data_IF_125161990733
#
_entry.id   IF_125161990733
#
_cell.length_a   1.000
_cell.length_b   1.000
_cell.length_c   1.000
_cell.angle_alpha   90.00
_cell.angle_beta   90.00
_cell.angle_gamma   90.00
#
_symmetry.space_group_name_H-M   'P 1'
#
loop_
_entity.id
_entity.type
_entity.pdbx_description
1 polymer ?
#
# COMPACT_ATOMS: atom_id res chain seq x y z
N UNK A 1 19.08 23.51 8.76
CA UNK A 1 19.29 23.49 7.57
C UNK A 1 19.20 24.18 6.49
N UNK A 2 20.56 23.99 5.55
CA UNK A 2 21.10 25.13 5.18
C UNK A 2 20.33 25.55 3.49
N UNK A 3 20.09 26.64 2.96
CA UNK A 3 19.57 26.77 1.68
C UNK A 3 20.33 26.64 0.84
N UNK A 4 21.73 26.22 1.01
CA UNK A 4 22.82 25.61 -0.17
C UNK A 4 22.22 24.46 -0.67
N UNK A 5 21.58 23.30 0.14
CA UNK A 5 21.15 21.92 0.10
C UNK A 5 20.18 22.10 -0.72
N UNK A 6 19.52 23.43 -0.57
CA UNK A 6 17.79 22.91 -1.77
C UNK A 6 18.41 23.51 -3.13
N UNK A 7 19.34 24.37 -3.44
CA UNK A 7 20.02 25.02 -4.59
C UNK A 7 19.93 23.60 -5.16
N UNK A 8 21.22 22.58 -4.57
CA UNK A 8 22.08 21.72 -5.19
C UNK A 8 21.21 21.04 -5.49
N UNK A 9 20.06 20.40 -4.55
CA UNK A 9 18.78 19.38 -4.38
C UNK A 9 18.00 19.68 -6.01
N UNK A 10 17.75 21.16 -6.43
CA UNK A 10 16.93 21.97 -7.59
C UNK A 10 17.62 21.54 -8.71
N UNK A 11 18.50 22.27 -8.53
CA UNK A 11 19.83 21.83 -9.85
C UNK A 11 20.00 20.40 -10.37
N UNK A 12 20.15 19.23 -8.98
CA UNK A 12 20.07 18.13 -9.51
C UNK A 12 18.49 17.63 -10.19
N UNK A 13 17.87 18.41 -9.72
CA UNK A 13 16.41 17.78 -10.48
C UNK A 13 16.21 17.81 -11.34
N UNK A 14 16.43 19.11 -12.03
CA UNK A 14 16.41 19.90 -13.36
C UNK A 14 17.08 19.49 -14.33
N UNK A 15 18.49 18.98 -13.93
CA UNK A 15 19.05 18.12 -15.08
C UNK A 15 18.58 16.78 -15.08
N UNK A 16 18.75 15.95 -13.89
CA UNK A 16 17.41 14.93 -14.50
C UNK A 16 16.46 14.84 -15.05
N UNK A 17 15.39 15.65 -15.45
CA UNK A 17 14.25 16.27 -16.09
C UNK A 17 14.98 16.40 -17.28
N UNK A 18 15.49 17.11 -17.74
CA UNK A 18 16.08 17.39 -19.26
C UNK A 18 16.98 16.29 -19.77
N UNK A 19 17.36 15.31 -18.54
CA UNK A 19 17.92 14.49 -19.27
C UNK A 19 16.79 13.10 -19.46
N UNK A 20 15.81 13.30 -18.93
CA UNK A 20 14.52 12.35 -19.27
C UNK A 20 13.91 12.66 -20.34
N UNK A 21 14.01 13.77 -20.33
CA UNK A 21 12.59 14.24 -21.65
C UNK A 21 13.95 14.31 -22.93
N UNK A 22 15.25 14.32 -23.48
CA UNK A 22 16.19 13.79 -23.88
C UNK A 22 16.21 12.46 -24.14
N UNK A 23 16.03 11.71 -23.05
CA UNK A 23 16.38 10.15 -23.66
C UNK A 23 14.97 9.25 -23.58
N UNK A 24 13.38 10.23 -23.83
CA UNK A 24 12.25 9.69 -23.52
C UNK A 24 11.85 8.66 -22.38
N UNK A 25 12.93 8.68 -21.46
CA UNK A 25 12.86 7.45 -20.46
C UNK A 25 13.31 8.10 -19.18
N UNK A 26 12.51 7.50 -18.21
CA UNK A 26 12.84 7.60 -16.59
C UNK A 26 14.64 6.59 -16.27
N UNK A 27 14.97 7.57 -15.54
CA UNK A 27 15.97 6.76 -15.03
C UNK A 27 16.21 5.13 -14.63
N UNK A 28 14.99 4.68 -14.26
CA UNK A 28 14.39 2.99 -14.34
C UNK A 28 14.22 2.59 -15.47
N UNK A 29 14.42 3.24 -16.95
CA UNK A 29 14.26 2.29 -18.28
C UNK A 29 12.65 2.48 -18.62
N UNK A 30 11.87 2.98 -18.03
CA UNK A 30 10.16 3.41 -18.47
C UNK A 30 10.59 4.78 -19.33
N UNK A 31 9.53 4.17 -20.50
CA UNK A 31 9.01 4.95 -21.56
C UNK A 31 8.08 6.26 -20.58
N UNK A 32 8.81 7.83 -21.03
CA UNK A 32 8.21 8.91 -20.62
C UNK A 32 6.59 8.42 -20.89
N UNK A 33 5.58 9.79 -20.70
CA UNK A 33 4.35 9.78 -21.16
C UNK A 33 4.27 10.95 -22.29
N UNK A 34 3.52 10.59 -23.36
CA UNK A 34 3.64 11.66 -24.87
C UNK A 34 1.99 11.77 -24.62
N UNK A 35 1.94 13.84 -24.79
CA UNK A 35 0.53 13.78 -25.08
C UNK A 35 -0.04 13.32 -26.07
N UNK A 36 -0.17 12.54 -26.81
CA UNK A 36 -1.00 11.66 -27.68
C UNK A 36 -1.54 10.25 -26.81
N UNK A 37 -0.35 9.87 -26.04
CA UNK A 37 -1.06 8.62 -25.31
C UNK A 37 -1.86 9.53 -23.95
N UNK A 38 -1.46 10.66 -23.43
CA UNK A 38 -2.94 11.36 -22.63
C UNK A 38 -3.95 11.61 -23.54
N UNK A 39 -3.97 11.59 -24.35
CA UNK A 39 -5.50 11.64 -25.16
C UNK A 39 -5.84 10.37 -25.38
N UNK A 40 -5.39 9.88 -25.53
CA UNK A 40 -5.96 8.00 -26.05
C UNK A 40 -6.78 7.85 -24.42
N UNK A 41 -6.08 8.09 -23.40
CA UNK A 41 -6.54 7.67 -21.72
C UNK A 41 -7.63 8.57 -21.85
N UNK A 42 -7.62 10.05 -22.33
CA UNK A 42 -8.89 10.86 -21.88
C UNK A 42 -9.60 10.33 -23.12
N UNK A 43 -9.97 9.91 -24.14
CA UNK A 43 -10.92 9.61 -25.07
C UNK A 43 -11.42 8.04 -24.23
N UNK A 44 -10.53 7.25 -23.74
CA UNK A 44 -11.08 5.31 -23.74
C UNK A 44 -11.49 5.31 -22.58
N UNK A 45 -11.03 6.28 -21.47
CA UNK A 45 -11.48 5.97 -20.17
C UNK A 45 -13.02 6.35 -19.75
N UNK A 46 -13.76 5.31 -19.13
CA UNK A 46 -13.07 4.22 -18.04
C UNK A 46 -13.16 3.08 -18.49
N UNK A 47 -12.69 2.85 -19.86
CA UNK A 47 -12.80 1.20 -20.24
C UNK A 47 -10.93 0.96 -20.34
N UNK A 48 -11.04 0.33 -19.32
CA UNK A 48 -9.14 -0.12 -19.25
C UNK A 48 -9.03 -1.25 -20.31
N UNK A 49 -10.25 -2.24 -20.36
CA UNK A 49 -9.72 -3.11 -21.60
C UNK A 49 -9.42 -2.45 -22.96
N UNK A 50 -10.24 -1.36 -23.33
CA UNK A 50 -9.79 -0.68 -24.42
C UNK A 50 -8.89 -0.03 -24.22
N UNK A 51 -8.20 0.49 -23.57
CA UNK A 51 -7.00 1.25 -22.94
C UNK A 51 -5.87 0.17 -22.94
N UNK A 52 -5.72 -0.49 -22.30
CA UNK A 52 -4.57 -1.74 -22.39
C UNK A 52 -4.56 -2.04 -23.87
N UNK A 53 -5.29 -2.38 -25.16
CA UNK A 53 -5.52 -2.32 -26.50
C UNK A 53 -4.47 -1.75 -27.02
N UNK A 54 -5.27 -0.20 -26.90
CA UNK A 54 -4.90 1.22 -27.75
C UNK A 54 -3.40 1.35 -27.20
N UNK A 55 -2.59 0.78 -26.46
CA UNK A 55 -1.30 0.88 -25.20
C UNK A 55 -0.41 -0.41 -24.87
N UNK A 56 -0.30 -1.44 -25.40
CA UNK A 56 -0.33 -2.51 -25.09
C UNK A 56 1.16 -2.67 -24.90
N UNK A 57 1.91 -1.67 -24.77
CA UNK A 57 3.40 -1.14 -23.88
C UNK A 57 3.40 -0.72 -22.81
N UNK A 58 2.25 -0.35 -22.02
CA UNK A 58 1.79 0.30 -20.80
C UNK A 58 0.79 -0.96 -20.03
N UNK A 59 1.72 -0.77 -18.91
CA UNK A 59 1.20 -2.02 -17.68
C UNK A 59 -0.36 -1.15 -17.28
N UNK A 60 -1.13 -2.53 -16.70
CA UNK A 60 -2.44 -1.64 -15.95
C UNK A 60 -2.28 -0.53 -14.79
N UNK A 61 -1.04 -1.34 -14.16
CA UNK A 61 -0.85 -0.07 -13.08
C UNK A 61 0.12 1.03 -13.84
N UNK A 62 0.28 1.36 -14.87
CA UNK A 62 0.82 2.69 -15.34
C UNK A 62 -0.20 3.25 -15.74
N UNK A 63 -1.27 3.02 -16.40
CA UNK A 63 -2.41 3.53 -17.17
C UNK A 63 -3.18 3.66 -15.88
N UNK A 64 -3.64 2.89 -15.06
CA UNK A 64 -4.12 3.28 -13.44
C UNK A 64 -3.48 5.11 -12.57
N UNK A 65 -2.40 4.91 -12.66
CA UNK A 65 -1.45 5.92 -12.04
C UNK A 65 -1.77 7.01 -13.08
N UNK A 66 -1.78 7.10 -14.24
CA UNK A 66 -1.69 8.10 -15.36
C UNK A 66 -2.92 8.77 -14.75
N UNK A 67 -4.55 7.63 -14.97
CA UNK A 67 -5.92 8.26 -14.78
C UNK A 67 -5.69 8.80 -13.75
N UNK A 68 -5.01 8.91 -12.57
CA UNK A 68 -4.73 9.43 -11.74
C UNK A 68 -3.90 10.97 -11.40
N UNK A 69 -2.95 10.77 -12.41
CA UNK A 69 -2.89 11.93 -12.95
C UNK A 69 -2.99 13.46 -13.32
N UNK A 70 -3.75 12.30 -14.52
CA UNK A 70 -4.63 13.51 -15.10
C UNK A 70 -6.07 13.92 -14.94
N UNK A 71 -5.88 13.23 -13.43
CA UNK A 71 -7.17 13.46 -12.45
C UNK A 71 -8.92 13.41 -13.30
N UNK A 72 -8.91 11.99 -13.83
CA UNK A 72 -10.05 11.47 -14.37
C UNK A 72 -10.85 10.73 -13.38
N UNK A 73 -9.81 10.16 -12.39
CA UNK A 73 -10.61 9.74 -10.91
C UNK A 73 -10.82 10.37 -10.06
N UNK A 74 -11.65 10.58 -9.01
CA UNK A 74 -12.12 10.67 -7.46
C UNK A 74 -10.95 10.27 -7.07
N UNK A 75 -10.09 10.49 -6.29
CA UNK A 75 -9.58 10.19 -5.57
C UNK A 75 -9.78 10.00 -4.29
N UNK A 76 -9.65 8.46 -3.66
CA UNK A 76 -10.01 8.06 -2.60
C UNK A 76 -9.03 9.22 -1.56
N UNK A 77 -9.88 9.99 -0.22
CA UNK A 77 -9.33 11.19 0.73
C UNK A 77 -8.51 10.48 1.54
N UNK A 78 -7.07 10.87 1.69
CA UNK A 78 -6.06 9.92 2.45
C UNK A 78 -6.77 10.60 4.01
N UNK A 79 -6.12 9.35 4.93
CA UNK A 79 -5.88 10.03 6.28
C UNK A 79 -5.37 11.23 6.13
N UNK A 80 -6.79 11.86 7.57
CA UNK A 80 -6.42 13.33 8.13
C UNK A 80 -5.19 12.86 9.52
N UNK A 81 -4.49 14.45 10.00
CA UNK A 81 -4.19 14.36 11.14
C UNK A 81 -5.02 13.97 12.00
N UNK A 82 -6.51 14.60 12.15
CA UNK A 82 -7.59 14.40 13.32
C UNK A 82 -7.46 12.70 13.56
N UNK A 83 -7.72 11.71 11.79
CA UNK A 83 -7.97 10.53 12.06
C UNK A 83 -6.69 9.43 12.28
N UNK A 84 -5.61 10.42 12.69
CA UNK A 84 -3.99 9.42 13.19
C UNK A 84 -3.93 9.67 14.71
N UNK A 85 -4.55 10.86 14.87
CA UNK A 85 -4.88 11.15 16.40
C UNK A 85 -5.69 9.97 17.44
N UNK A 86 -7.21 9.72 16.35
CA UNK A 86 -7.55 9.07 16.94
C UNK A 86 -7.46 7.76 16.97
N UNK A 87 -6.52 7.11 16.14
CA UNK A 87 -6.22 5.59 16.21
C UNK A 87 -4.55 5.88 16.66
N UNK A 88 -4.17 6.44 16.93
CA UNK A 88 -2.98 6.41 18.07
C UNK A 88 -2.65 6.22 19.57
N UNK A 89 -4.48 6.41 19.69
CA UNK A 89 -4.81 6.66 20.95
C UNK A 89 -6.26 5.42 21.16
N UNK A 90 -6.72 5.29 20.13
CA UNK A 90 -7.72 3.94 20.76
C UNK A 90 -7.46 2.50 19.72
N UNK A 91 -6.44 2.56 19.10
CA UNK A 91 -6.08 1.56 18.54
C UNK A 91 -5.97 0.10 19.00
N UNK A 92 -5.54 0.41 20.13
CA UNK A 92 -4.62 -1.04 20.78
C UNK A 92 -5.65 -1.08 21.94
N UNK A 93 -6.60 0.37 22.27
CA UNK A 93 -7.70 -0.59 23.05
C UNK A 93 -9.09 -0.61 22.57
N UNK A 94 -9.47 -0.02 21.43
CA UNK A 94 -11.03 -0.60 21.51
C UNK A 94 -10.75 -1.69 20.05
N UNK A 95 -12.42 -1.95 20.50
CA UNK A 95 -12.80 -3.15 19.39
C UNK A 95 -12.67 -2.64 18.04
N UNK A 96 -12.93 -3.27 16.89
CA UNK A 96 -13.01 -3.37 15.24
C UNK A 96 -14.54 -2.17 15.07
N UNK A 97 -15.27 -2.65 15.77
CA UNK A 97 -16.40 -1.53 15.43
C UNK A 97 -16.71 -0.43 15.73
N UNK A 98 -16.35 -0.14 17.12
CA UNK A 98 -15.83 0.90 17.81
C UNK A 98 -14.95 1.92 16.89
N UNK A 99 -13.59 1.65 16.34
CA UNK A 99 -12.65 2.36 15.61
C UNK A 99 -13.23 2.65 14.32
N UNK A 100 -14.46 1.34 13.96
CA UNK A 100 -15.17 1.70 12.44
C UNK A 100 -15.95 3.03 12.47
N UNK A 101 -16.77 3.05 13.45
CA UNK A 101 -18.10 4.28 13.92
C UNK A 101 -17.03 5.53 14.32
N UNK A 102 -16.04 5.11 14.68
CA UNK A 102 -15.13 6.55 14.66
C UNK A 102 -14.31 7.08 13.60
N UNK A 103 -14.23 6.43 12.63
CA UNK A 103 -13.23 6.54 11.10
C UNK A 103 -14.72 6.39 10.01
N UNK A 104 -15.94 7.32 9.92
CA UNK A 104 -16.26 6.67 8.71
C UNK A 104 -15.87 7.28 7.41
N UNK A 105 -16.22 6.42 6.64
CA UNK A 105 -15.03 6.14 5.07
C UNK A 105 -13.99 5.62 4.99
N UNK A 106 -13.57 5.20 5.84
CA UNK A 106 -12.33 4.28 5.95
C UNK A 106 -12.70 2.58 6.43
N UNK A 107 -11.88 1.43 5.15
CA UNK A 107 -12.34 -0.14 5.76
C UNK A 107 -11.32 0.09 6.80
N UNK A 108 -12.12 -1.46 7.34
CA UNK A 108 -10.68 -2.01 8.60
C UNK A 108 -9.83 -2.21 7.81
N UNK A 109 -9.39 -2.53 6.51
CA UNK A 109 -8.21 -3.06 5.91
C UNK A 109 -7.32 -1.61 5.70
N UNK A 110 -7.72 -0.57 5.40
CA UNK A 110 -7.38 0.89 4.98
C UNK A 110 -6.75 0.85 6.46
N UNK A 111 -7.09 0.93 7.65
CA UNK A 111 -7.18 1.41 8.77
C UNK A 111 -5.65 0.55 9.38
N UNK A 112 -6.08 -1.09 8.91
CA UNK A 112 -4.69 -1.82 9.88
C UNK A 112 -3.31 -1.58 9.47
N UNK A 113 -4.04 -1.05 7.61
CA UNK A 113 -2.65 -0.78 7.06
C UNK A 113 -1.68 0.69 7.36
N UNK A 114 -2.69 1.85 7.42
CA UNK A 114 -1.98 2.94 8.14
C UNK A 114 -1.76 2.73 9.31
N UNK A 115 -2.80 2.38 10.60
CA UNK A 115 -1.60 2.07 11.50
C UNK A 115 -0.33 1.22 11.65
N UNK A 116 -0.58 0.02 11.01
CA UNK A 116 1.21 -0.60 11.00
C UNK A 116 2.16 0.35 10.03
N UNK A 117 1.80 1.26 9.15
CA UNK A 117 2.94 2.22 8.39
C UNK A 117 3.36 3.33 9.42
N UNK A 118 2.27 3.26 10.88
CA UNK A 118 2.53 3.94 12.23
C UNK A 118 3.32 3.71 13.18
N UNK A 119 3.83 2.62 13.07
CA UNK A 119 4.25 1.46 14.08
C UNK A 119 3.21 1.21 14.86
N UNK A 120 1.96 1.07 14.73
CA UNK A 120 0.35 0.43 15.64
C UNK A 120 0.62 -0.92 15.26
N UNK A 121 0.89 -1.86 15.94
CA UNK A 121 0.37 -3.16 15.71
C UNK A 121 -0.49 -3.93 16.60
N UNK A 122 -1.60 -4.71 16.49
CA UNK A 122 -2.15 -5.57 17.41
C UNK A 122 -1.26 -6.55 17.83
N UNK A 123 -1.90 -7.12 18.92
CA UNK A 123 -1.32 -8.46 19.04
C UNK A 123 -1.98 -9.73 18.11
N UNK A 124 -1.11 -10.87 17.46
CA UNK A 124 -1.45 -11.68 17.11
C UNK A 124 -2.58 -12.39 17.94
N UNK A 125 -4.20 -12.71 17.33
CA UNK A 125 -5.37 -13.85 17.99
C UNK A 125 -4.81 -14.62 18.49
N UNK A 126 -5.31 -14.41 19.78
CA UNK A 126 -4.94 -16.54 20.20
C UNK A 126 -5.69 -17.37 19.19
N UNK A 127 -4.50 -18.85 19.09
CA UNK A 127 -4.57 -19.45 18.50
C UNK A 127 -6.35 -20.19 19.24
N UNK A 128 -7.15 -20.45 17.94
CA UNK A 128 -8.68 -21.13 18.37
C UNK A 128 -8.13 -22.87 18.72
N UNK A 129 -8.24 -23.17 19.51
CA UNK A 129 -8.25 -24.55 20.20
C UNK A 129 -9.31 -25.52 19.26
N UNK A 130 -9.24 -26.82 18.71
CA UNK A 130 -9.93 -27.62 17.42
C UNK A 130 -10.19 -28.17 18.45
N UNK A 131 -10.32 -28.94 20.12
CA UNK A 131 -11.09 -29.88 20.52
C UNK A 131 -9.72 -31.41 20.34
N UNK A 132 -8.78 -31.06 19.83
CA UNK A 132 -8.18 -32.23 19.67
C UNK A 132 -6.94 -32.28 20.01
N UNK A 133 -7.02 -33.08 21.47
CA UNK A 133 -5.80 -33.19 22.70
C UNK A 133 -4.43 -32.37 22.19
N UNK A 134 -3.88 -33.40 21.36
CA UNK A 134 -2.40 -33.36 20.81
C UNK A 134 -2.38 -32.05 20.17
N UNK A 135 -3.27 -31.58 19.55
CA UNK A 135 -2.86 -30.37 18.55
C UNK A 135 -3.16 -28.95 19.60
N UNK A 136 -4.08 -29.37 20.43
CA UNK A 136 -4.80 -27.91 21.52
C UNK A 136 -3.56 -27.86 22.65
N UNK A 137 -2.70 -29.03 22.54
CA UNK A 137 -1.27 -28.71 23.81
C UNK A 137 -0.53 -28.41 23.05
N UNK A 138 -0.29 -28.49 21.71
CA UNK A 138 0.74 -27.50 20.66
C UNK A 138 0.74 -26.42 20.80
N UNK A 139 -1.02 -26.24 20.48
CA UNK A 139 -1.17 -24.60 20.72
C UNK A 139 -0.80 -23.76 21.36
N UNK A 140 -1.05 -24.61 23.12
CA UNK A 140 -0.93 -23.82 23.72
C UNK A 140 0.40 -23.89 23.96
N UNK A 141 1.59 -24.58 24.16
CA UNK A 141 3.07 -24.47 24.04
C UNK A 141 3.56 -23.56 23.53
N UNK A 142 3.13 -23.57 21.73
CA UNK A 142 3.08 -21.96 20.89
C UNK A 142 3.21 -20.84 21.38
N UNK A 143 1.87 -20.66 22.28
CA UNK A 143 1.34 -19.52 22.93
C UNK A 143 2.56 -19.17 24.14
N UNK A 144 3.20 -20.17 24.62
CA UNK A 144 4.10 -20.04 25.94
C UNK A 144 4.84 -19.54 25.76
N UNK A 145 5.40 -19.86 24.41
CA UNK A 145 6.86 -19.50 23.70
C UNK A 145 6.69 -18.39 22.42
N UNK A 146 5.80 -17.99 22.64
CA UNK A 146 5.27 -16.55 21.66
C UNK A 146 5.34 -16.89 20.10
N UNK A 147 5.32 -18.17 19.90
CA UNK A 147 5.82 -19.37 18.59
C UNK A 147 3.91 -18.44 18.18
N UNK A 148 3.98 -18.11 16.70
CA UNK A 148 2.75 -18.85 15.86
C UNK A 148 3.07 -20.10 15.09
N UNK A 149 1.99 -20.61 14.75
CA UNK A 149 1.47 -22.08 14.41
C UNK A 149 2.42 -21.43 12.88
N UNK A 150 2.40 -20.41 12.49
CA UNK A 150 3.19 -20.35 10.78
C UNK A 150 4.55 -20.32 11.27
N UNK A 151 5.00 -20.20 12.31
CA UNK A 151 6.69 -20.04 12.48
C UNK A 151 6.84 -21.83 13.10
N UNK A 152 6.38 -22.62 13.61
CA UNK A 152 6.10 -23.55 13.80
C UNK A 152 6.19 -24.86 12.45
N UNK A 153 5.29 -24.17 11.65
CA UNK A 153 5.68 -24.98 10.16
C UNK A 153 6.86 -24.70 9.31
N UNK A 154 7.15 -23.37 9.28
CA UNK A 154 8.61 -22.99 8.99
C UNK A 154 9.57 -23.44 9.55
N UNK A 155 9.68 -24.12 11.14
CA UNK A 155 10.51 -24.42 11.43
C UNK A 155 10.43 -26.48 11.54
N UNK A 156 9.21 -26.77 11.12
CA UNK A 156 8.95 -28.14 10.87
C UNK A 156 9.62 -28.28 9.60
N UNK A 157 10.19 -27.00 8.73
CA UNK A 157 9.75 -27.25 7.06
C UNK A 157 9.14 -28.03 6.18
N UNK A 158 7.69 -28.03 6.94
CA UNK A 158 6.62 -28.89 6.25
C UNK A 158 6.16 -27.64 5.37
N UNK A 159 6.31 -28.27 4.01
CA UNK A 159 5.66 -26.63 3.03
C UNK A 159 3.91 -26.75 2.99
N UNK A 160 3.68 -25.86 3.84
CA UNK A 160 2.04 -25.42 3.16
C UNK A 160 1.85 -24.86 2.00
N UNK A 161 1.16 -25.80 1.24
CA UNK A 161 0.62 -25.51 0.09
C UNK A 161 -0.78 -24.55 -0.49
#
# INVERSE_FOLDING_TARGET
MELSHHGRAAAKAIRSRERMQREGVTPGGHKLWTPAEDQIVRSLFPNYGALLKALPHRTYAGIRYRTMRLKLVKLRPGFTGKELSIIRRRFLQAGKDEIIALLPGHSWAAIIQFAARHGLRRPPKPLKLTGIKVIDQIKQRCRELNYSMSDLDKMARVRTH
#
